data_IF_847396124274
#
_entry.id   IF_847396124274
#
_cell.length_a   1.000
_cell.length_b   1.000
_cell.length_c   1.000
_cell.angle_alpha   90.00
_cell.angle_beta   90.00
_cell.angle_gamma   90.00
#
_symmetry.space_group_name_H-M   'P 1'
#
loop_
_entity.id
_entity.type
_entity.pdbx_description
1 polymer ?
#
# COMPACT_ATOMS: atom_id res chain seq x y z
N UNK A 1 27.30 82.71 31.74
CA UNK A 1 26.46 81.34 31.24
C UNK A 1 27.95 80.57 30.73
N UNK A 2 27.75 79.62 31.37
CA UNK A 2 29.10 78.04 30.63
C UNK A 2 30.18 78.65 29.77
N UNK A 3 31.62 78.98 30.21
CA UNK A 3 32.42 78.00 30.55
C UNK A 3 33.44 77.26 29.30
N UNK A 4 34.30 77.41 29.20
CA UNK A 4 35.77 77.02 29.06
C UNK A 4 35.87 75.76 28.78
N UNK A 5 36.62 74.91 28.29
CA UNK A 5 37.36 74.21 28.26
C UNK A 5 38.00 72.94 26.77
N UNK A 6 39.21 73.56 26.43
CA UNK A 6 40.21 72.56 25.87
C UNK A 6 40.92 71.59 26.95
N UNK A 7 41.29 70.26 25.99
CA UNK A 7 42.46 70.12 26.35
C UNK A 7 42.29 68.78 26.96
N UNK A 8 42.66 67.53 26.95
CA UNK A 8 43.15 66.35 27.32
C UNK A 8 42.66 65.34 28.13
N UNK A 9 42.56 63.68 27.41
CA UNK A 9 43.25 62.79 26.81
C UNK A 9 42.44 61.92 26.23
N UNK A 10 43.02 60.74 25.63
CA UNK A 10 43.00 59.57 24.80
C UNK A 10 43.06 58.48 26.19
N UNK A 11 41.93 58.08 26.61
CA UNK A 11 41.89 56.48 27.45
C UNK A 11 40.50 55.93 27.79
N UNK A 12 39.93 55.23 27.14
CA UNK A 12 39.10 54.43 27.86
C UNK A 12 38.47 53.42 26.73
N UNK A 13 38.01 51.92 26.61
CA UNK A 13 37.58 50.89 25.51
C UNK A 13 38.08 49.90 25.79
N UNK A 14 38.19 49.26 27.22
CA UNK A 14 38.23 48.26 27.94
C UNK A 14 37.24 47.28 27.30
N UNK A 15 36.70 47.07 26.25
CA UNK A 15 35.70 45.91 25.98
C UNK A 15 35.68 44.93 26.32
N UNK A 16 34.57 44.19 26.41
CA UNK A 16 34.28 42.44 27.50
C UNK A 16 34.95 41.59 26.58
N UNK A 17 36.34 40.94 27.70
CA UNK A 17 37.34 39.55 26.95
C UNK A 17 36.37 38.89 26.28
N UNK A 18 36.42 38.43 24.54
CA UNK A 18 36.07 37.60 24.16
C UNK A 18 36.24 35.80 25.12
N UNK A 19 35.03 35.27 24.73
CA UNK A 19 35.33 34.37 25.45
C UNK A 19 36.25 32.87 25.16
N UNK A 20 37.31 32.30 25.59
CA UNK A 20 37.89 31.65 24.93
C UNK A 20 37.64 30.24 25.02
N UNK A 21 37.89 29.63 23.54
CA UNK A 21 36.94 28.58 22.91
C UNK A 21 37.57 27.11 23.80
N UNK A 22 37.51 26.46 24.95
CA UNK A 22 37.92 25.58 24.80
C UNK A 22 37.56 24.81 24.05
N UNK A 23 38.86 23.91 24.13
CA UNK A 23 39.03 22.45 22.49
C UNK A 23 37.48 21.39 23.59
N UNK A 24 36.55 21.12 22.95
CA UNK A 24 35.10 20.09 23.25
C UNK A 24 35.48 19.03 22.81
N UNK A 25 35.51 18.39 23.63
CA UNK A 25 36.07 16.54 23.78
C UNK A 25 35.62 15.71 22.85
N UNK A 26 36.46 15.28 21.85
CA UNK A 26 36.26 13.92 20.48
C UNK A 26 35.13 12.82 21.58
N UNK A 27 33.75 13.15 21.30
CA UNK A 27 32.74 11.71 22.25
C UNK A 27 31.34 11.77 21.79
N UNK A 28 31.76 12.22 20.23
CA UNK A 28 30.03 11.67 19.38
C UNK A 28 30.09 11.27 18.46
N UNK A 29 30.96 11.22 17.49
CA UNK A 29 31.25 10.56 16.26
C UNK A 29 31.74 8.74 16.32
N UNK A 30 31.91 8.86 17.36
CA UNK A 30 32.36 7.15 17.49
C UNK A 30 31.34 6.07 17.95
N UNK A 31 30.42 6.98 18.73
CA UNK A 31 29.13 6.00 18.80
C UNK A 31 27.67 5.95 18.03
N UNK A 32 28.13 6.53 17.18
CA UNK A 32 27.25 6.36 15.76
C UNK A 32 27.84 5.10 15.14
N UNK A 33 29.14 4.90 15.06
CA UNK A 33 29.70 4.37 14.01
C UNK A 33 29.09 2.50 14.13
N UNK A 34 29.01 2.29 15.46
CA UNK A 34 28.65 0.90 15.85
C UNK A 34 27.14 0.23 15.55
N UNK A 35 26.59 1.50 15.97
CA UNK A 35 25.09 1.12 15.32
C UNK A 35 24.59 1.38 13.92
N UNK A 36 24.97 1.32 12.67
CA UNK A 36 25.56 1.71 11.58
C UNK A 36 25.21 -0.07 10.78
N UNK A 37 25.51 -0.87 11.49
CA UNK A 37 25.51 -1.88 10.68
C UNK A 37 24.03 -2.75 9.70
N UNK A 38 23.81 -2.67 8.99
CA UNK A 38 22.42 -3.37 8.36
C UNK A 38 22.64 -4.73 8.74
N UNK A 39 21.52 -5.31 8.93
CA UNK A 39 21.49 -6.90 9.39
C UNK A 39 20.08 -7.34 9.62
N UNK A 40 19.66 -8.54 9.12
CA UNK A 40 18.54 -9.01 9.24
C UNK A 40 18.75 -9.81 10.72
N UNK A 41 18.29 -9.43 11.37
CA UNK A 41 18.32 -9.77 13.00
C UNK A 41 19.51 -10.83 13.68
N UNK A 42 19.55 -11.82 13.00
CA UNK A 42 21.11 -12.19 13.48
C UNK A 42 22.10 -12.59 12.19
N UNK A 43 21.73 -12.46 11.18
CA UNK A 43 22.84 -12.31 10.17
C UNK A 43 22.99 -11.05 9.86
N UNK A 44 24.40 -10.69 10.32
CA UNK A 44 25.10 -9.53 9.06
C UNK A 44 26.05 -9.82 7.94
N UNK A 45 26.02 -9.93 7.11
CA UNK A 45 26.56 -10.36 5.75
C UNK A 45 27.42 -8.42 5.53
N UNK A 46 29.08 -9.23 5.37
CA UNK A 46 29.21 -7.67 5.19
C UNK A 46 29.33 -7.59 3.51
N UNK A 47 28.93 -8.59 2.84
CA UNK A 47 28.68 -8.51 1.47
C UNK A 47 27.57 -6.94 0.94
N UNK A 48 26.40 -7.12 2.21
CA UNK A 48 25.26 -6.59 1.56
C UNK A 48 25.43 -4.84 2.45
N UNK A 49 26.71 -4.71 2.99
CA UNK A 49 27.07 -3.16 3.33
C UNK A 49 27.11 -2.75 2.29
N UNK A 50 27.96 -3.28 1.56
CA UNK A 50 28.30 -2.67 -0.27
C UNK A 50 26.94 -1.57 -1.44
N UNK A 51 25.36 -2.25 -0.94
CA UNK A 51 24.44 -1.69 -0.92
C UNK A 51 24.15 -0.55 -0.18
N UNK A 52 24.67 -0.10 0.73
CA UNK A 52 24.61 0.53 1.43
C UNK A 52 24.33 2.31 1.09
N UNK A 53 24.27 2.21 -0.21
CA UNK A 53 24.22 3.91 -0.79
C UNK A 53 22.78 4.31 -0.66
N UNK A 54 22.73 5.48 -0.93
CA UNK A 54 21.10 6.35 -1.00
C UNK A 54 20.36 6.17 -2.22
N UNK A 55 21.41 5.77 -3.27
CA UNK A 55 21.38 5.31 -4.57
C UNK A 55 20.71 4.22 -4.83
N UNK A 56 21.43 3.42 -4.16
CA UNK A 56 20.62 1.78 -4.36
C UNK A 56 19.27 2.04 -3.63
N UNK A 57 19.12 2.07 -2.15
CA UNK A 57 17.86 2.51 -1.37
C UNK A 57 16.70 3.57 -1.82
N UNK A 58 17.21 4.59 -2.87
CA UNK A 58 16.06 5.18 -3.89
C UNK A 58 15.41 4.06 -5.40
N UNK A 59 16.34 3.42 -5.83
CA UNK A 59 16.47 2.41 -6.40
C UNK A 59 15.19 1.02 -6.41
N UNK A 60 15.45 0.78 -4.69
CA UNK A 60 14.71 -0.20 -4.24
C UNK A 60 13.08 0.39 -3.62
N UNK A 61 13.49 1.83 -2.79
CA UNK A 61 11.86 2.60 -2.72
C UNK A 61 10.98 2.52 -4.01
N UNK A 62 11.65 3.10 -5.24
CA UNK A 62 11.12 3.66 -6.40
C UNK A 62 10.47 2.21 -6.92
N UNK A 63 10.59 0.99 -7.11
CA UNK A 63 10.54 -0.20 -7.70
C UNK A 63 9.43 -1.01 -6.88
N UNK A 64 9.97 -0.42 -5.40
CA UNK A 64 8.36 -0.90 -4.53
C UNK A 64 7.42 0.28 -4.20
N UNK A 65 7.51 1.32 -4.93
CA UNK A 65 6.85 2.57 -4.61
C UNK A 65 5.33 1.59 -6.08
N UNK A 66 6.08 1.77 -7.46
CA UNK A 66 5.51 1.87 -8.44
C UNK A 66 4.84 0.27 -8.19
N UNK A 67 5.34 -0.78 -7.65
CA UNK A 67 4.48 -2.00 -7.37
C UNK A 67 3.41 -2.22 -6.71
N UNK A 68 3.49 -0.96 -5.99
CA UNK A 68 2.67 -0.98 -4.52
C UNK A 68 1.78 -0.17 -4.85
N UNK A 69 1.70 1.45 -6.50
CA UNK A 69 0.72 2.02 -6.83
C UNK A 69 0.09 1.37 -8.04
N UNK A 70 0.51 0.60 -8.52
CA UNK A 70 0.13 -0.50 -9.99
C UNK A 70 -1.17 -1.12 -9.00
N UNK A 71 -0.50 -2.18 -7.82
CA UNK A 71 -1.44 -2.68 -7.21
C UNK A 71 -2.62 -2.05 -6.64
N UNK A 72 -2.52 -1.07 -5.75
CA UNK A 72 -3.56 -1.20 -4.69
C UNK A 72 -4.04 0.01 -5.68
N UNK A 73 -3.57 0.98 -6.38
CA UNK A 73 -4.25 2.22 -6.94
C UNK A 73 -4.44 1.70 -8.49
N UNK A 74 -4.15 0.97 -9.15
CA UNK A 74 -4.43 0.17 -10.44
C UNK A 74 -5.35 -0.72 -10.44
N UNK A 75 -4.52 -2.21 -10.29
CA UNK A 75 -5.09 -3.30 -10.35
C UNK A 75 -6.71 -3.32 -9.41
N UNK A 76 -6.28 -3.37 -8.33
CA UNK A 76 -7.57 -3.36 -7.32
C UNK A 76 -8.95 -2.48 -8.04
N UNK A 77 -8.47 -1.18 -8.74
CA UNK A 77 -9.59 -0.63 -9.01
C UNK A 77 -10.15 -1.09 -10.26
N UNK A 78 -9.54 -1.16 -11.05
CA UNK A 78 -9.62 -1.95 -12.29
C UNK A 78 -10.56 -3.43 -12.39
N UNK A 79 -10.46 -4.28 -10.90
CA UNK A 79 -10.84 -5.53 -10.57
C UNK A 79 -12.29 -5.27 -9.94
N UNK A 80 -12.24 -4.42 -9.44
CA UNK A 80 -13.69 -4.28 -8.28
C UNK A 80 -14.81 -4.89 -9.06
N UNK A 81 -14.98 -3.99 -10.47
CA UNK A 81 -16.56 -4.75 -10.84
C UNK A 81 -16.81 -5.75 -11.06
N UNK A 82 -15.37 -6.42 -11.17
CA UNK A 82 -15.46 -8.14 -11.77
C UNK A 82 -15.62 -8.91 -10.34
N UNK A 83 -14.72 -8.58 -9.20
CA UNK A 83 -14.63 -8.87 -8.26
C UNK A 83 -16.70 -8.67 -7.73
N UNK A 84 -17.21 -7.45 -7.63
CA UNK A 84 -18.44 -7.23 -7.69
C UNK A 84 -19.30 -8.40 -8.43
N UNK A 85 -19.45 -8.39 -9.69
CA UNK A 85 -19.76 -9.61 -10.54
C UNK A 85 -19.88 -11.21 -10.13
N UNK A 86 -18.46 -11.78 -9.80
CA UNK A 86 -17.85 -13.38 -9.61
C UNK A 86 -18.34 -13.29 -8.68
N UNK A 87 -18.38 -12.62 -7.57
CA UNK A 87 -18.44 -13.23 -5.86
C UNK A 87 -20.16 -12.78 -5.40
N UNK A 88 -20.91 -11.69 -6.25
CA UNK A 88 -22.35 -11.17 -5.98
C UNK A 88 -22.13 -10.51 -4.84
N UNK A 89 -20.94 -9.30 -5.22
CA UNK A 89 -21.18 -8.54 -3.98
C UNK A 89 -21.61 -7.11 -4.09
N UNK A 90 -22.18 -6.76 -3.20
CA UNK A 90 -22.82 -5.84 -2.98
C UNK A 90 -22.09 -3.95 -3.62
N UNK A 91 -21.72 -3.00 -4.17
CA UNK A 91 -21.25 -2.12 -4.58
C UNK A 91 -20.61 -1.80 -3.08
N UNK A 92 -22.13 -1.72 -2.00
CA UNK A 92 -21.39 -1.13 -0.73
C UNK A 92 -20.44 -1.99 -0.18
N UNK A 93 -20.13 -3.09 -0.35
CA UNK A 93 -19.16 -4.18 0.37
C UNK A 93 -17.84 -3.81 -0.23
N UNK A 94 -17.56 -3.74 -1.66
CA UNK A 94 -16.70 -3.96 -2.11
C UNK A 94 -16.69 -2.36 -2.35
N UNK A 95 -16.75 -1.20 -2.22
CA UNK A 95 -16.56 0.28 -1.38
C UNK A 95 -16.10 -0.01 -0.28
N UNK A 96 -16.49 -0.66 0.70
CA UNK A 96 -15.52 -1.18 2.16
C UNK A 96 -14.47 -1.96 1.87
N UNK A 97 -14.19 -2.46 0.51
CA UNK A 97 -12.92 -3.05 0.66
C UNK A 97 -12.06 -2.31 -0.16
N UNK A 98 -12.24 -1.24 -0.63
CA UNK A 98 -11.31 0.32 -1.71
C UNK A 98 -11.28 1.15 -0.25
N UNK A 99 -12.15 1.25 0.62
CA UNK A 99 -11.97 1.98 1.75
C UNK A 99 -10.93 1.73 2.47
N UNK A 100 -10.90 0.00 2.80
CA UNK A 100 -10.05 -0.66 3.99
C UNK A 100 -8.65 -0.25 3.85
N UNK A 101 -7.87 0.07 2.66
CA UNK A 101 -6.92 0.88 2.20
C UNK A 101 -6.59 2.03 3.57
N UNK A 102 -7.72 2.81 3.05
CA UNK A 102 -7.40 4.34 3.41
C UNK A 102 -7.47 4.07 5.27
N UNK A 103 -8.55 3.15 5.78
CA UNK A 103 -8.82 3.55 7.18
C UNK A 103 -7.62 2.62 7.93
N UNK A 104 -7.06 1.70 7.24
CA UNK A 104 -5.80 1.36 7.53
C UNK A 104 -4.29 2.41 7.91
N UNK A 105 -4.28 3.01 6.55
CA UNK A 105 -3.36 3.82 6.67
C UNK A 105 -3.23 4.95 8.09
N UNK A 106 -4.92 5.41 7.81
CA UNK A 106 -4.67 6.77 8.43
C UNK A 106 -4.33 6.31 10.50
N UNK A 107 -5.19 5.14 10.23
CA UNK A 107 -5.27 4.39 11.93
C UNK A 107 -3.23 4.13 12.37
N UNK A 108 -3.02 3.30 10.97
CA UNK A 108 -0.97 2.69 11.79
C UNK A 108 -0.25 4.54 11.52
N UNK A 109 -0.76 5.58 10.40
CA UNK A 109 0.19 6.94 10.27
C UNK A 109 0.51 7.21 11.83
N UNK A 110 -0.30 7.44 12.58
CA UNK A 110 0.21 8.27 13.82
C UNK A 110 1.12 7.30 14.38
N UNK A 111 0.78 5.99 15.20
CA UNK A 111 1.74 5.31 16.16
C UNK A 111 3.05 4.76 14.83
N UNK A 112 2.80 4.53 13.94
CA UNK A 112 4.24 4.35 12.73
C UNK A 112 5.47 5.17 13.22
N UNK A 113 4.25 6.91 12.99
CA UNK A 113 5.48 8.06 12.66
C UNK A 113 6.20 8.04 14.22
N UNK A 114 5.55 7.86 15.20
CA UNK A 114 5.82 7.99 16.42
C UNK A 114 6.61 7.32 16.71
N UNK A 115 6.81 5.89 16.85
CA UNK A 115 7.55 4.46 17.02
C UNK A 115 8.77 4.30 16.14
N UNK A 116 8.89 5.03 14.40
CA UNK A 116 9.59 4.48 13.53
C UNK A 116 10.54 6.02 13.27
N UNK A 117 10.11 7.40 13.82
CA UNK A 117 11.00 8.19 13.99
C UNK A 117 11.98 8.79 15.49
N UNK A 118 12.02 7.46 16.26
CA UNK A 118 12.33 7.39 17.57
C UNK A 118 14.05 7.17 17.31
N UNK A 119 14.29 7.94 17.78
CA UNK A 119 16.31 7.58 17.53
C UNK A 119 16.93 6.17 17.38
N UNK A 120 16.66 5.59 18.26
CA UNK A 120 16.98 3.82 18.56
C UNK A 120 16.12 2.89 17.60
N UNK A 121 15.25 3.43 16.82
CA UNK A 121 14.47 2.54 15.44
C UNK A 121 15.30 2.43 14.05
N UNK A 122 15.20 1.21 13.39
CA UNK A 122 16.48 1.38 12.52
C UNK A 122 14.75 1.70 11.63
N UNK A 123 14.89 3.19 10.95
CA UNK A 123 13.67 3.37 9.36
C UNK A 123 14.33 2.35 8.43
N UNK A 124 14.95 1.44 8.22
CA UNK A 124 14.97 0.34 6.82
C UNK A 124 14.45 -0.46 7.48
N UNK A 125 14.10 -1.11 8.26
CA UNK A 125 13.59 -2.19 9.33
C UNK A 125 11.85 -1.92 9.04
N UNK A 126 11.52 -1.18 9.64
CA UNK A 126 9.99 -0.87 9.48
C UNK A 126 9.72 -0.71 8.27
N UNK A 127 10.54 0.24 7.00
CA UNK A 127 10.32 0.22 5.42
C UNK A 127 9.81 -1.31 5.07
N UNK A 128 11.64 -2.06 5.38
CA UNK A 128 11.23 -3.45 4.99
C UNK A 128 9.81 -4.65 5.61
N UNK A 129 9.47 -3.89 6.67
CA UNK A 129 8.58 -4.75 7.55
C UNK A 129 7.09 -4.56 6.38
N UNK A 130 6.93 -3.24 6.83
CA UNK A 130 6.28 -2.53 5.15
C UNK A 130 6.10 -3.29 3.72
N UNK A 131 7.26 -3.26 3.20
CA UNK A 131 7.06 -4.19 2.33
C UNK A 131 6.97 -5.02 1.79
N UNK A 132 7.14 -6.44 3.29
CA UNK A 132 6.67 -7.55 3.66
C UNK A 132 5.06 -7.42 3.85
N UNK A 133 5.10 -6.84 4.64
CA UNK A 133 3.15 -6.70 4.68
C UNK A 133 2.24 -6.27 3.62
N UNK A 134 3.05 -5.48 2.48
CA UNK A 134 2.33 -4.94 1.33
C UNK A 134 2.13 -6.61 0.43
N UNK A 135 3.46 -7.00 0.77
CA UNK A 135 3.77 -8.65 -0.13
C UNK A 135 2.35 -9.58 0.48
N UNK A 136 2.42 -9.72 1.14
CA UNK A 136 1.52 -10.86 2.50
C UNK A 136 0.03 -10.34 2.07
N UNK A 137 -0.46 -8.86 2.09
CA UNK A 137 -1.56 -8.44 1.60
C UNK A 137 -1.96 -8.50 -0.08
N UNK A 138 -0.51 -8.74 -0.93
CA UNK A 138 -1.08 -8.71 -2.33
C UNK A 138 -1.21 -10.41 -2.75
N UNK A 139 -0.79 -11.04 -1.49
CA UNK A 139 -0.58 -12.79 -1.83
C UNK A 139 -2.23 -13.05 -1.46
N UNK A 140 -3.01 -12.33 -0.30
CA UNK A 140 -4.03 -12.55 0.58
C UNK A 140 -4.98 -12.21 -0.41
N UNK A 141 -4.56 -11.14 -1.52
CA UNK A 141 -5.73 -10.36 -2.21
C UNK A 141 -5.95 -11.77 -4.04
N UNK A 142 -5.02 -12.24 -3.94
CA UNK A 142 -4.89 -13.08 -4.98
C UNK A 142 -5.63 -14.75 -4.39
N UNK A 143 -5.40 -14.98 -3.39
CA UNK A 143 -5.91 -16.64 -2.58
C UNK A 143 -7.36 -16.49 -3.05
N UNK A 144 -8.50 -15.83 -2.65
CA UNK A 144 -10.07 -15.71 -3.34
C UNK A 144 -10.00 -16.62 -4.65
N UNK A 145 -9.06 -16.37 -5.78
CA UNK A 145 -9.08 -16.80 -6.99
C UNK A 145 -8.87 -18.25 -6.91
N UNK A 146 -8.11 -18.53 -6.30
CA UNK A 146 -7.43 -20.22 -6.10
C UNK A 146 -8.56 -21.11 -5.24
N UNK A 147 -9.24 -20.54 -4.40
CA UNK A 147 -10.22 -21.00 -3.01
C UNK A 147 -11.94 -20.83 -4.00
N UNK A 148 -12.03 -19.97 -4.64
CA UNK A 148 -13.30 -20.18 -5.61
C UNK A 148 -13.00 -21.29 -6.35
N UNK A 149 -14.16 -22.14 -6.73
CA UNK A 149 -14.27 -23.19 -7.56
C UNK A 149 -14.59 -22.68 -9.24
N UNK A 150 -14.68 -22.99 -10.07
CA UNK A 150 -15.17 -22.63 -11.40
C UNK A 150 -16.16 -21.66 -11.10
N UNK A 151 -16.35 -20.83 -12.25
CA UNK A 151 -17.42 -19.61 -12.20
C UNK A 151 -18.66 -20.81 -12.84
N UNK A 152 -20.10 -20.45 -11.88
CA UNK A 152 -20.99 -20.93 -11.83
C UNK A 152 -21.74 -19.70 -12.19
N UNK A 153 -21.59 -19.36 -13.77
CA UNK A 153 -22.23 -18.02 -14.24
C UNK A 153 -23.55 -17.91 -14.09
N UNK A 154 -23.94 -16.70 -13.37
CA UNK A 154 -24.87 -16.79 -12.30
C UNK A 154 -26.18 -17.73 -13.01
N UNK A 155 -26.55 -18.81 -12.19
CA UNK A 155 -27.62 -18.86 -11.72
C UNK A 155 -28.51 -17.77 -10.94
N UNK A 156 -28.69 -16.69 -11.29
CA UNK A 156 -30.07 -16.38 -11.21
C UNK A 156 -30.66 -17.78 -11.81
N UNK A 157 -31.36 -18.14 -10.95
CA UNK A 157 -32.49 -18.75 -11.28
C UNK A 157 -33.49 -17.53 -11.30
N UNK A 158 -33.39 -17.12 -12.80
CA UNK A 158 -34.67 -16.71 -13.30
C UNK A 158 -35.61 -17.83 -12.71
N UNK A 159 -36.71 -17.12 -12.40
CA UNK A 159 -37.84 -18.01 -11.61
C UNK A 159 -38.87 -17.48 -12.71
N UNK A 160 -37.81 -18.38 -14.26
CA UNK A 160 -38.90 -18.31 -15.09
C UNK A 160 -39.80 -19.53 -14.91
N UNK A 161 -41.08 -19.36 -14.75
CA UNK A 161 -42.12 -20.15 -14.50
C UNK A 161 -42.09 -20.96 -16.17
N UNK A 162 -41.47 -21.45 -16.38
CA UNK A 162 -41.62 -22.23 -17.74
C UNK A 162 -43.12 -22.95 -17.71
N UNK A 163 -43.72 -22.23 -18.46
CA UNK A 163 -45.55 -22.34 -18.44
C UNK A 163 -44.39 -23.57 -19.50
N UNK A 164 -44.78 -24.45 -18.75
CA UNK A 164 -45.61 -26.01 -19.77
C UNK A 164 -46.73 -25.71 -19.55
N UNK A 165 -47.28 -24.97 -20.90
CA UNK A 165 -48.60 -25.12 -22.10
C UNK A 165 -48.46 -26.43 -22.88
N UNK A 166 -49.11 -27.46 -21.77
CA UNK A 166 -49.94 -28.78 -22.29
C UNK A 166 -50.80 -29.67 -21.10
N UNK A 167 -52.23 -29.70 -21.89
CA UNK A 167 -52.65 -30.75 -21.52
C UNK A 167 -53.19 -31.31 -20.09
N UNK A 168 -54.44 -30.04 -20.06
CA UNK A 168 -55.72 -31.20 -19.57
C UNK A 168 -55.47 -31.53 -17.75
N UNK A 169 -56.00 -30.76 -16.97
CA UNK A 169 -56.41 -31.29 -15.65
C UNK A 169 -55.61 -30.06 -14.84
N UNK A 170 -57.25 -29.98 -13.89
CA UNK A 170 -57.51 -28.89 -12.62
C UNK A 170 -55.94 -29.25 -11.54
N UNK A 171 -54.92 -28.75 -11.66
CA UNK A 171 -53.86 -28.58 -10.30
C UNK A 171 -53.84 -27.23 -10.00
N UNK A 172 -54.38 -26.42 -9.03
CA UNK A 172 -53.78 -25.43 -8.28
C UNK A 172 -52.18 -25.28 -8.21
N UNK A 173 -51.74 -24.66 -9.09
CA UNK A 173 -50.51 -23.92 -8.84
C UNK A 173 -50.57 -23.03 -7.41
N UNK A 174 -50.24 -23.99 -6.50
CA UNK A 174 -49.91 -23.52 -5.11
C UNK A 174 -48.31 -22.60 -5.03
N UNK A 175 -48.19 -21.62 -5.45
CA UNK A 175 -47.05 -21.25 -5.47
C UNK A 175 -46.61 -20.74 -3.53
N UNK A 176 -46.33 -21.76 -3.31
CA UNK A 176 -45.78 -21.56 -1.83
C UNK A 176 -44.40 -21.33 -1.68
N UNK A 177 -44.73 -19.81 -1.29
CA UNK A 177 -43.57 -18.71 -1.12
C UNK A 177 -43.29 -19.43 0.10
N UNK A 178 -41.97 -20.41 -0.16
CA UNK A 178 -41.44 -21.44 1.16
C UNK A 178 -40.17 -21.61 0.60
N UNK A 179 -39.51 -21.25 -0.36
CA UNK A 179 -38.07 -21.35 -0.68
C UNK A 179 -37.39 -20.27 0.14
N UNK A 180 -37.02 -21.16 1.12
CA UNK A 180 -36.06 -20.16 2.19
C UNK A 180 -35.41 -19.40 1.13
N UNK A 181 -35.13 -18.21 1.68
CA UNK A 181 -34.42 -17.02 1.32
C UNK A 181 -32.90 -17.04 2.16
N UNK A 182 -32.50 -18.28 2.84
CA UNK A 182 -31.43 -18.43 3.71
C UNK A 182 -30.77 -19.53 3.15
N UNK A 183 -29.26 -19.76 2.78
CA UNK A 183 -28.86 -20.99 2.12
C UNK A 183 -28.23 -20.35 0.63
N UNK A 184 -27.72 -19.00 -0.04
CA UNK A 184 -26.93 -18.98 -1.00
C UNK A 184 -25.68 -17.69 -0.04
N UNK A 185 -25.87 -17.70 0.89
CA UNK A 185 -25.09 -16.49 1.29
C UNK A 185 -23.72 -17.25 2.35
N UNK A 186 -23.72 -18.17 2.57
CA UNK A 186 -22.19 -18.64 3.50
C UNK A 186 -20.62 -18.40 2.47
N UNK A 187 -20.70 -18.34 1.50
CA UNK A 187 -19.70 -18.03 0.84
C UNK A 187 -19.45 -16.39 0.62
N UNK A 188 -19.88 -15.45 0.20
CA UNK A 188 -19.82 -14.18 0.22
C UNK A 188 -19.38 -13.54 1.12
N UNK A 189 -19.19 -13.46 2.06
CA UNK A 189 -18.66 -12.87 3.16
C UNK A 189 -17.68 -13.27 3.72
N UNK A 190 -17.16 -15.29 3.43
CA UNK A 190 -15.75 -14.98 3.66
C UNK A 190 -14.82 -13.97 2.61
N UNK A 191 -15.44 -14.41 1.50
CA UNK A 191 -14.34 -14.01 0.17
C UNK A 191 -14.42 -11.90 0.48
N UNK A 192 -15.69 -11.54 1.12
CA UNK A 192 -15.80 -10.34 1.18
C UNK A 192 -14.74 -10.04 2.66
N UNK A 193 -14.40 -10.75 3.71
CA UNK A 193 -13.52 -10.36 4.55
C UNK A 193 -12.13 -10.79 4.34
N UNK A 194 -11.98 -11.69 3.47
CA UNK A 194 -10.72 -11.93 2.96
C UNK A 194 -9.85 -10.72 2.44
N UNK A 195 -10.28 -10.43 1.09
CA UNK A 195 -10.59 -9.24 0.31
C UNK A 195 -10.18 -8.02 1.38
N UNK A 196 -11.01 -7.63 1.90
CA UNK A 196 -10.93 -6.12 3.26
C UNK A 196 -9.77 -6.52 3.84
N UNK A 197 -9.34 -7.79 4.41
CA UNK A 197 -8.13 -8.17 5.33
C UNK A 197 -6.55 -8.00 4.07
N UNK A 198 -7.05 -8.05 2.96
CA UNK A 198 -5.91 -7.51 2.39
C UNK A 198 -5.39 -6.04 1.93
N UNK A 199 -6.71 -5.62 1.98
CA UNK A 199 -6.62 -3.91 1.59
C UNK A 199 -6.17 -3.49 3.20
N UNK A 200 -6.45 -3.99 4.15
CA UNK A 200 -5.98 -3.53 5.92
C UNK A 200 -4.60 -4.27 5.68
N UNK A 201 -4.25 -5.13 5.45
CA UNK A 201 -2.86 -5.31 5.15
C UNK A 201 -2.05 -4.44 4.16
N UNK A 202 -2.32 -3.61 3.20
CA UNK A 202 -2.03 -3.04 2.18
C UNK A 202 -1.75 -1.52 2.68
N UNK A 203 -2.52 -1.20 3.26
CA UNK A 203 -2.65 0.15 4.05
C UNK A 203 -1.44 -0.06 4.93
N UNK A 204 -1.90 -0.65 5.76
CA UNK A 204 -0.79 -1.15 7.14
C UNK A 204 0.51 -1.15 6.72
N UNK A 205 1.06 -1.56 5.85
CA UNK A 205 2.48 -1.54 4.84
C UNK A 205 2.66 -0.42 4.39
N UNK A 206 1.69 0.37 3.24
CA UNK A 206 2.23 1.67 3.25
C UNK A 206 2.04 2.82 4.04
N UNK A 207 1.96 2.71 5.57
CA UNK A 207 2.15 3.71 6.05
C UNK A 207 3.34 4.05 6.55
N UNK A 208 4.10 2.32 7.17
CA UNK A 208 5.60 2.70 7.40
C UNK A 208 6.19 2.90 5.90
N UNK A 209 6.13 2.35 5.08
CA UNK A 209 6.59 2.72 3.57
C UNK A 209 6.73 3.84 3.08
N UNK A 210 6.10 4.64 2.91
CA UNK A 210 5.46 6.16 2.39
C UNK A 210 6.22 7.11 4.01
N UNK A 211 5.82 6.89 5.11
CA UNK A 211 6.28 7.92 5.52
C UNK A 211 7.80 7.80 6.14
N UNK A 212 8.07 6.49 6.29
CA UNK A 212 9.55 6.39 7.19
C UNK A 212 10.82 6.11 5.63
N UNK A 213 10.01 6.07 4.43
CA UNK A 213 10.71 5.55 3.07
C UNK A 213 11.03 7.40 2.69
N UNK A 214 10.18 8.51 3.44
CA UNK A 214 9.99 9.85 2.65
C UNK A 214 11.22 10.08 3.85
N UNK A 215 11.42 9.97 4.81
CA UNK A 215 12.75 10.71 6.41
C UNK A 215 14.09 9.54 5.87
N UNK A 216 13.78 8.86 5.59
CA UNK A 216 15.04 7.78 5.28
C UNK A 216 15.61 8.27 3.96
N UNK A 217 14.40 8.79 2.88
CA UNK A 217 15.39 9.36 1.86
C UNK A 217 16.40 10.56 2.04
N UNK A 218 15.30 11.76 2.94
CA UNK A 218 15.71 12.46 3.52
C UNK A 218 16.95 13.29 4.09
N UNK A 219 16.95 12.49 5.14
CA UNK A 219 18.47 11.89 5.96
C UNK A 219 19.72 11.14 5.48
N UNK A 220 19.52 10.61 4.71
CA UNK A 220 20.46 9.67 3.85
C UNK A 220 21.64 10.27 2.70
N UNK A 221 20.27 11.44 2.15
CA UNK A 221 20.99 12.51 0.81
C UNK A 221 21.10 13.90 1.15
N UNK A 222 22.08 14.19 0.49
CA UNK A 222 22.25 15.42 0.49
C UNK A 222 21.60 16.78 1.17
N UNK A 223 21.12 17.56 1.65
CA UNK A 223 20.21 18.57 1.01
C UNK A 223 19.94 18.98 0.11
N UNK A 224 20.98 19.47 -0.20
CA UNK A 224 21.37 19.90 -1.81
C UNK A 224 20.56 19.03 -2.76
N UNK A 225 20.34 17.56 -2.81
CA UNK A 225 20.09 16.79 -3.77
C UNK A 225 18.38 15.78 -2.69
N UNK A 226 18.53 16.15 -1.86
CA UNK A 226 16.99 15.42 -1.06
C UNK A 226 15.77 15.69 -2.01
N UNK A 227 15.54 17.21 -2.11
CA UNK A 227 14.16 17.37 -3.04
C UNK A 227 14.34 16.68 -4.75
N UNK A 228 15.32 16.17 -5.00
CA UNK A 228 15.57 15.31 -6.34
C UNK A 228 15.10 13.99 -5.99
N UNK A 229 15.50 13.63 -5.17
CA UNK A 229 15.28 11.87 -4.86
C UNK A 229 13.98 11.67 -4.44
N UNK A 230 13.04 12.70 -3.51
CA UNK A 230 12.39 12.84 -3.38
C UNK A 230 11.35 12.56 -4.75
N UNK A 231 11.12 13.93 -5.11
CA UNK A 231 10.96 14.03 -6.55
C UNK A 231 10.66 12.68 -7.63
N UNK A 232 11.74 11.73 -7.75
CA UNK A 232 12.13 10.69 -8.48
C UNK A 232 11.12 9.73 -8.06
N UNK A 233 11.05 9.64 -6.30
CA UNK A 233 10.46 8.50 -5.82
C UNK A 233 8.69 8.78 -5.62
N UNK A 234 7.95 10.16 -5.51
CA UNK A 234 6.71 10.17 -6.09
C UNK A 234 6.39 10.41 -7.36
N UNK A 235 6.96 10.90 -8.45
CA UNK A 235 7.22 10.59 -9.47
C UNK A 235 7.38 9.09 -10.03
N UNK A 236 8.25 8.21 -9.76
CA UNK A 236 7.67 6.79 -10.03
C UNK A 236 6.54 5.62 -9.21
N UNK A 237 5.91 6.61 -7.89
CA UNK A 237 4.53 6.20 -7.63
C UNK A 237 3.92 6.65 -8.22
N UNK A 238 3.84 7.75 -8.93
CA UNK A 238 2.30 7.95 -9.77
C UNK A 238 2.50 7.46 -11.27
N UNK A 239 3.73 6.86 -12.03
CA UNK A 239 3.80 6.23 -12.95
C UNK A 239 3.28 4.79 -13.13
N UNK A 240 3.36 4.08 -10.97
CA UNK A 240 2.76 2.71 -11.15
C UNK A 240 1.57 2.52 -11.11
N UNK A 241 0.46 3.34 -10.82
CA UNK A 241 -0.85 3.22 -11.29
C UNK A 241 -1.11 3.23 -12.65
N UNK A 242 -0.64 4.36 -13.50
CA UNK A 242 -0.61 4.44 -14.78
C UNK A 242 -0.63 3.20 -15.37
N UNK A 243 0.23 2.48 -15.43
CA UNK A 243 0.95 1.12 -15.47
C UNK A 243 -0.12 0.03 -15.31
N UNK A 244 -0.93 -0.18 -14.21
CA UNK A 244 -1.61 -0.56 -13.89
C UNK A 244 -3.14 -0.37 -13.97
N UNK A 245 -3.48 0.78 -14.29
CA UNK A 245 -4.67 1.19 -15.58
C UNK A 245 -4.40 0.59 -16.83
N UNK A 246 -3.28 0.26 -17.57
CA UNK A 246 -2.87 -0.04 -19.12
C UNK A 246 -2.86 -1.59 -19.03
N UNK A 247 -2.08 -1.91 -18.07
CA UNK A 247 -1.91 -3.23 -18.01
C UNK A 247 -3.35 -4.01 -17.23
N UNK A 248 -3.69 -3.89 -16.60
CA UNK A 248 -5.27 -4.30 -15.90
C UNK A 248 -5.99 -4.43 -17.02
N UNK A 249 -6.14 -3.41 -17.59
CA UNK A 249 -7.25 -2.73 -18.58
C UNK A 249 -7.40 -3.65 -20.16
N UNK A 250 -5.99 -4.20 -20.58
CA UNK A 250 -5.68 -5.55 -21.25
C UNK A 250 -5.59 -6.88 -21.03
N UNK A 251 -5.09 -7.21 -19.35
CA UNK A 251 -5.84 -8.33 -18.98
C UNK A 251 -7.30 -8.65 -18.38
N UNK A 252 -8.03 -7.70 -18.92
CA UNK A 252 -9.45 -7.89 -18.85
C UNK A 252 -9.84 -8.53 -20.12
N UNK A 253 -9.50 -8.09 -20.73
CA UNK A 253 -9.40 -8.48 -22.57
C UNK A 253 -9.04 -9.75 -22.71
N UNK A 254 -8.02 -10.34 -21.71
CA UNK A 254 -7.46 -11.94 -22.49
C UNK A 254 -8.85 -12.53 -21.98
N UNK A 255 -9.54 -13.68 -22.06
CA UNK A 255 -10.28 -14.76 -21.99
C UNK A 255 -9.78 -15.88 -21.33
N UNK A 256 -10.42 -15.87 -20.18
CA UNK A 256 -9.33 -17.32 -19.52
C UNK A 256 -9.96 -18.82 -19.42
N UNK A 257 -10.63 -19.14 -20.59
CA UNK A 257 -11.01 -19.94 -21.13
C UNK A 257 -10.48 -20.84 -22.52
N UNK A 258 -8.99 -20.55 -22.39
CA UNK A 258 -8.63 -21.36 -23.67
C UNK A 258 -8.13 -22.78 -23.46
N UNK A 259 -8.75 -23.91 -22.42
CA UNK A 259 -9.07 -25.22 -22.33
C UNK A 259 -10.40 -25.83 -21.87
N UNK A 260 -11.32 -25.34 -21.94
CA UNK A 260 -12.31 -25.62 -21.94
C UNK A 260 -13.55 -25.46 -22.68
N UNK A 261 -13.08 -25.04 -24.03
CA UNK A 261 -13.86 -25.40 -25.58
C UNK A 261 -14.67 -26.63 -25.42
N UNK A 262 -15.64 -26.93 -24.95
CA UNK A 262 -16.70 -27.96 -25.79
C UNK A 262 -17.55 -27.15 -26.12
N UNK A 263 -17.71 -27.72 -27.42
CA UNK A 263 -17.67 -26.57 -28.85
C UNK A 263 -19.30 -25.83 -29.12
N UNK A 264 -20.10 -26.33 -28.07
CA UNK A 264 -21.93 -26.26 -28.35
C UNK A 264 -22.10 -24.69 -27.54
N UNK A 265 -21.52 -24.07 -26.71
CA UNK A 265 -22.11 -23.32 -26.19
C UNK A 265 -21.87 -21.75 -26.45
N UNK A 266 -21.96 -21.26 -27.71
CA UNK A 266 -21.68 -19.61 -27.57
C UNK A 266 -22.40 -18.62 -26.61
N UNK A 267 -21.83 -17.80 -26.26
CA UNK A 267 -22.67 -16.72 -25.87
C UNK A 267 -22.81 -16.76 -23.97
N UNK A 268 -21.90 -16.40 -23.34
CA UNK A 268 -21.87 -15.81 -22.35
C UNK A 268 -20.94 -14.82 -22.38
N UNK A 269 -20.47 -13.79 -22.40
CA UNK A 269 -19.10 -12.67 -22.09
C UNK A 269 -18.84 -13.05 -20.72
N UNK A 270 -18.01 -13.30 -20.26
CA UNK A 270 -17.30 -12.74 -19.18
C UNK A 270 -15.84 -12.36 -19.51
N UNK A 271 -15.81 -11.11 -19.40
CA UNK A 271 -13.95 -10.73 -19.37
C UNK A 271 -13.81 -10.68 -18.05
N UNK A 272 -12.27 -10.58 -17.58
CA UNK A 272 -11.83 -10.85 -16.45
C UNK A 272 -12.02 -9.71 -15.67
#
# INVERSE_FOLDING_TARGET
>A
MHETLSSFPEQFGDGPRKPEIKPEAPKETDRAADSLKCGWFWFRPLYLQRFRTAKWALFWLCWAGAMQGMVVNGFINVVITTIERRFGLKSSETGLIAGGYDIASFLLLVPVSYLGGRSKASKPRYIGVGVLVLGIGSLLFATPHYLAGPYRGGQQTENLCQSAANTSAGRSISCTGSAVQAELEPYSGVYLTIFLVAQLLHGAGAAPFYTLGVTYLDENVSKKMSSVYLGIYYTMAIIGPALGYVVGGELLKIYTDFFTVDSSTRLVDLKL
#
